data_IF_028423608486
#
_entry.id   IF_028423608486
#
_cell.length_a   1.000
_cell.length_b   1.000
_cell.length_c   1.000
_cell.angle_alpha   90.00
_cell.angle_beta   90.00
_cell.angle_gamma   90.00
#
_symmetry.space_group_name_H-M   'P 1'
#
loop_
_entity.id
_entity.type
_entity.pdbx_description
1 polymer ?
#
# COMPACT_ATOMS: atom_id res chain seq x y z
N UNK A 1 44.90 10.52 -10.11
CA UNK A 1 44.25 9.78 -9.52
C UNK A 1 43.28 8.50 -10.14
N UNK A 2 43.13 7.23 -9.87
CA UNK A 2 43.99 6.59 -9.65
C UNK A 2 43.26 5.16 -9.54
N UNK A 3 43.28 3.86 -10.05
CA UNK A 3 43.40 2.60 -10.75
C UNK A 3 42.60 1.63 -9.44
N UNK A 4 42.07 2.31 -8.55
CA UNK A 4 42.19 1.34 -7.28
C UNK A 4 40.81 1.57 -6.35
N UNK A 5 39.58 1.92 -7.28
CA UNK A 5 38.32 2.03 -6.54
C UNK A 5 37.56 0.03 -7.00
N UNK A 6 38.52 -0.97 -7.19
CA UNK A 6 38.13 -2.03 -7.40
C UNK A 6 37.86 -2.69 -6.77
N UNK A 7 37.43 -2.71 -5.48
CA UNK A 7 37.50 -3.57 -4.20
C UNK A 7 37.02 -2.62 -2.95
N UNK A 8 35.95 -1.95 -3.47
CA UNK A 8 34.67 -1.56 -2.60
C UNK A 8 34.09 -2.65 -1.93
N UNK A 9 34.49 -3.43 -0.94
CA UNK A 9 33.28 -4.65 -0.16
C UNK A 9 32.11 -3.44 -0.11
N UNK A 10 31.24 -4.47 -1.35
CA UNK A 10 29.68 -4.17 -0.88
C UNK A 10 29.38 -4.33 0.50
N UNK A 11 28.85 -3.33 1.15
CA UNK A 11 28.43 -3.56 2.83
C UNK A 11 26.58 -4.23 2.25
N UNK A 12 27.15 -5.39 1.92
CA UNK A 12 25.66 -6.13 1.93
C UNK A 12 25.56 -7.04 3.44
N UNK A 13 24.26 -6.93 3.99
CA UNK A 13 24.29 -7.36 5.05
C UNK A 13 24.22 -8.91 4.78
N UNK A 14 25.02 -9.40 5.46
CA UNK A 14 25.13 -11.30 5.79
C UNK A 14 23.72 -11.67 5.70
N UNK A 15 22.69 -10.89 6.86
CA UNK A 15 21.49 -11.63 6.90
C UNK A 15 20.66 -10.85 6.57
N UNK A 16 19.26 -11.21 6.10
CA UNK A 16 18.05 -10.32 5.93
C UNK A 16 18.07 -9.82 7.44
N UNK A 17 17.72 -8.30 7.24
CA UNK A 17 17.09 -7.30 8.22
C UNK A 17 16.34 -8.09 9.58
N UNK A 18 16.36 -8.15 10.61
CA UNK A 18 15.10 -8.00 11.21
C UNK A 18 14.02 -7.15 11.66
N UNK A 19 12.98 -7.48 11.01
CA UNK A 19 11.77 -6.43 11.05
C UNK A 19 10.58 -7.34 12.11
N UNK A 20 10.93 -8.40 12.71
CA UNK A 20 10.08 -8.80 13.43
C UNK A 20 8.71 -7.59 14.41
N UNK A 21 9.69 -6.32 14.97
CA UNK A 21 9.04 -5.56 15.61
C UNK A 21 8.04 -5.09 15.05
N UNK A 22 7.85 -5.51 13.80
CA UNK A 22 6.65 -4.19 13.09
C UNK A 22 5.93 -5.43 12.60
N UNK A 23 5.56 -6.61 12.71
CA UNK A 23 4.75 -7.87 12.57
C UNK A 23 3.69 -7.96 11.59
N UNK A 24 3.00 -6.49 10.93
CA UNK A 24 2.64 -6.48 10.02
C UNK A 24 3.03 -5.62 8.79
N UNK A 25 3.36 -5.46 7.52
CA UNK A 25 3.17 -4.72 6.62
C UNK A 25 1.24 -4.67 6.17
N UNK A 26 1.62 -3.43 5.87
CA UNK A 26 -0.26 -2.52 5.61
C UNK A 26 -0.07 -1.70 4.41
N UNK A 27 0.77 -1.58 3.17
CA UNK A 27 0.67 -0.95 2.18
C UNK A 27 2.00 -1.97 1.33
N UNK A 28 1.28 -2.83 0.21
CA UNK A 28 2.16 -3.39 -0.81
C UNK A 28 1.53 -3.72 -1.79
N UNK A 29 2.02 -4.04 -2.79
CA UNK A 29 1.33 -4.46 -4.19
C UNK A 29 1.59 -5.78 -4.49
N UNK A 30 1.34 -7.06 -3.99
CA UNK A 30 1.49 -8.16 -4.68
C UNK A 30 0.50 -9.15 -4.92
N UNK A 31 -0.60 -8.74 -5.13
CA UNK A 31 -1.74 -9.68 -6.10
C UNK A 31 -1.03 -8.92 -8.05
N UNK A 32 -1.13 -10.57 -8.10
CA UNK A 32 -0.15 -10.87 -9.88
C UNK A 32 -1.14 -9.92 -11.04
N UNK A 33 -0.52 -9.40 -11.81
CA UNK A 33 -1.12 -8.42 -12.87
C UNK A 33 -2.38 -7.25 -12.70
N UNK A 34 -2.36 -7.09 -11.75
CA UNK A 34 -3.51 -5.33 -11.39
C UNK A 34 -3.28 -4.70 -11.52
N UNK A 35 -1.58 -4.46 -10.89
CA UNK A 35 -0.99 -3.14 -10.87
C UNK A 35 0.45 -3.27 -11.39
N UNK A 36 1.05 -2.37 -10.85
CA UNK A 36 2.70 -2.00 -10.80
C UNK A 36 3.45 -2.58 -10.24
N UNK A 37 2.82 -3.60 -9.25
CA UNK A 37 3.26 -4.84 -8.51
C UNK A 37 3.53 -5.69 -9.04
N UNK A 38 3.49 -6.81 -8.23
CA UNK A 38 3.76 -8.25 -8.72
C UNK A 38 3.00 -8.73 -10.28
N UNK A 39 3.88 -9.45 -11.05
CA UNK A 39 3.96 -9.46 -12.65
C UNK A 39 2.80 -10.98 -12.62
N UNK A 40 3.51 -11.71 -11.62
CA UNK A 40 3.60 -13.31 -11.72
C UNK A 40 2.96 -13.94 -10.66
N UNK A 41 2.45 -14.88 -10.39
CA UNK A 41 2.39 -16.10 -8.88
C UNK A 41 3.55 -16.16 -8.35
N UNK A 42 4.56 -16.41 -9.06
CA UNK A 42 5.37 -16.72 -8.42
C UNK A 42 6.43 -15.48 -8.27
N UNK A 43 6.43 -14.63 -9.12
CA UNK A 43 6.85 -12.81 -8.20
C UNK A 43 5.92 -12.66 -7.22
N UNK A 44 4.84 -12.84 -6.53
CA UNK A 44 4.17 -12.99 -5.63
C UNK A 44 4.57 -13.88 -4.17
N UNK A 45 5.06 -15.09 -4.62
CA UNK A 45 5.72 -15.68 -3.91
C UNK A 45 7.08 -15.02 -3.18
N UNK A 46 7.88 -14.78 -4.05
CA UNK A 46 9.43 -14.48 -4.09
C UNK A 46 9.00 -13.19 -3.15
N UNK A 47 8.42 -12.06 -3.59
CA UNK A 47 8.10 -11.37 -2.28
C UNK A 47 7.61 -10.99 -1.29
N UNK A 48 6.43 -11.80 -0.85
CA UNK A 48 5.96 -12.60 0.32
C UNK A 48 6.95 -13.63 1.10
N UNK A 49 7.47 -14.04 0.42
CA UNK A 49 8.56 -14.71 1.21
C UNK A 49 10.19 -13.78 1.78
N UNK A 50 10.28 -13.15 0.97
CA UNK A 50 11.42 -12.16 1.48
C UNK A 50 10.66 -11.21 2.71
N UNK A 51 9.63 -10.74 2.66
CA UNK A 51 9.28 -10.38 3.87
C UNK A 51 8.61 -11.24 5.00
N UNK A 52 8.18 -12.52 4.86
CA UNK A 52 8.46 -13.49 6.06
C UNK A 52 9.70 -13.57 6.55
N UNK A 53 10.96 -13.70 5.81
CA UNK A 53 12.38 -13.40 6.31
C UNK A 53 13.01 -12.86 6.77
N UNK A 54 11.97 -11.23 6.69
CA UNK A 54 12.51 -10.31 7.32
C UNK A 54 11.51 -10.51 8.51
N UNK A 55 10.95 -11.45 8.82
CA UNK A 55 9.96 -11.61 10.14
C UNK A 55 9.02 -10.57 10.21
N UNK A 56 8.34 -10.26 9.29
CA UNK A 56 6.60 -10.09 8.59
C UNK A 56 6.13 -11.29 9.59
N UNK A 57 4.60 -11.24 9.90
CA UNK A 57 4.14 -12.56 10.38
C UNK A 57 2.68 -12.09 9.25
N UNK A 58 2.18 -11.11 8.91
CA UNK A 58 1.13 -10.25 7.95
C UNK A 58 1.32 -9.35 7.48
N UNK A 59 0.87 -9.76 5.92
CA UNK A 59 1.02 -8.66 4.71
C UNK A 59 -0.59 -8.29 4.96
N UNK A 60 -0.68 -6.94 4.27
CA UNK A 60 -2.34 -6.42 4.08
C UNK A 60 -1.74 -5.88 2.68
N UNK A 61 -1.97 -6.22 1.19
CA UNK A 61 -1.84 -6.17 0.34
C UNK A 61 -2.81 -4.88 -0.30
N UNK A 62 -2.94 -3.78 -0.90
CA UNK A 62 -3.52 -2.48 -1.23
C UNK A 62 -3.22 -2.33 -2.40
N UNK A 63 -3.41 -3.25 -3.81
CA UNK A 63 -3.01 -2.60 -5.02
C UNK A 63 -3.81 -1.24 -5.89
N UNK A 64 -3.70 -0.31 -6.38
CA UNK A 64 -4.13 0.41 -6.37
C UNK A 64 -5.74 0.32 -7.28
N UNK A 65 -6.49 1.28 -6.54
CA UNK A 65 -7.75 1.41 -7.52
C UNK A 65 -7.65 3.22 -8.10
N UNK A 66 -7.62 3.04 -9.44
CA UNK A 66 -7.72 4.29 -10.27
C UNK A 66 -8.62 4.23 -11.37
N UNK A 67 -9.64 5.14 -11.39
CA UNK A 67 -10.61 5.16 -12.59
C UNK A 67 -10.06 4.71 -14.01
N UNK A 68 -8.61 5.67 -14.40
CA UNK A 68 -7.97 5.93 -15.81
C UNK A 68 -6.59 4.92 -16.00
N UNK A 69 -6.29 3.91 -15.25
CA UNK A 69 -5.20 3.16 -15.43
C UNK A 69 -4.97 1.74 -14.47
N UNK A 70 -5.71 1.95 -13.05
CA UNK A 70 -5.68 0.76 -12.67
C UNK A 70 -7.51 0.07 -12.30
N UNK A 71 -7.90 -0.05 -12.70
CA UNK A 71 -9.85 -0.69 -12.65
C UNK A 71 -9.75 -1.66 -11.76
N UNK A 72 -9.16 -1.34 -10.47
CA UNK A 72 -9.57 -2.60 -9.71
C UNK A 72 -11.01 -2.57 -8.85
N UNK A 73 -11.34 -3.68 -8.95
CA UNK A 73 -13.12 -3.57 -7.75
C UNK A 73 -12.40 -4.66 -6.81
N UNK A 74 -13.29 -4.49 -5.56
CA UNK A 74 -13.62 -5.24 -4.74
C UNK A 74 -13.10 -6.85 -5.05
N UNK A 75 -14.45 -7.56 -6.24
CA UNK A 75 -14.14 -8.57 -6.36
C UNK A 75 -12.55 -9.21 -6.96
N UNK A 76 -12.11 -8.11 -7.91
CA UNK A 76 -10.97 -8.45 -8.22
C UNK A 76 -9.53 -8.69 -7.62
N UNK A 77 -9.81 -7.71 -6.70
CA UNK A 77 -8.57 -8.04 -5.36
C UNK A 77 -8.66 -9.21 -4.00
N UNK A 78 -9.98 -8.92 -3.80
CA UNK A 78 -10.03 -10.48 -2.83
C UNK A 78 -10.60 -11.42 -3.72
N UNK A 79 -10.46 -12.02 -5.10
CA UNK A 79 -9.85 -12.98 -5.34
C UNK A 79 -8.87 -13.09 -5.75
N UNK A 80 -7.80 -12.16 -6.40
CA UNK A 80 -6.86 -12.23 -6.54
C UNK A 80 -5.54 -12.57 -4.98
N UNK A 81 -6.08 -12.05 -4.07
CA UNK A 81 -5.36 -12.31 -2.57
C UNK A 81 -5.86 -13.65 -2.38
N UNK A 82 -7.06 -14.49 -2.51
CA UNK A 82 -7.02 -15.74 -2.42
C UNK A 82 -6.41 -16.63 -3.57
N UNK A 83 -6.31 -16.48 -4.50
CA UNK A 83 -5.20 -16.97 -5.23
C UNK A 83 -3.60 -16.88 -4.65
N UNK A 84 -3.09 -15.78 -4.31
CA UNK A 84 -1.77 -15.88 -3.56
C UNK A 84 -1.96 -16.37 -2.56
N UNK A 85 -3.23 -16.42 -1.41
CA UNK A 85 -2.76 -16.94 -0.24
C UNK A 85 -2.96 -18.45 -0.53
N UNK A 86 -3.86 -18.68 -1.68
CA UNK A 86 -3.58 -20.41 -1.63
C UNK A 86 -2.08 -21.06 -2.20
N UNK A 87 -1.55 -20.16 -3.38
CA UNK A 87 -0.38 -20.14 -3.53
C UNK A 87 1.36 -20.11 -2.92
N UNK A 88 0.71 -19.22 -1.46
CA UNK A 88 1.79 -19.50 -0.18
C UNK A 88 1.63 -20.53 0.86
N UNK A 89 -0.07 -21.01 0.48
CA UNK A 89 0.06 -22.65 1.34
C UNK A 89 0.64 -23.46 0.59
N UNK A 90 0.40 -23.62 -0.65
CA UNK A 90 1.12 -24.80 -1.79
C UNK A 90 2.53 -24.79 -1.07
N UNK A 91 3.11 -23.52 -1.21
CA UNK A 91 4.68 -23.06 -1.25
C UNK A 91 5.06 -23.30 0.41
N UNK A 92 3.97 -23.40 1.46
CA UNK A 92 4.43 -23.84 3.19
C UNK A 92 5.06 -22.37 2.99
N UNK A 93 4.37 -21.53 3.08
CA UNK A 93 4.97 -19.91 3.34
C UNK A 93 3.98 -19.64 4.19
N UNK A 94 4.49 -19.34 6.07
CA UNK A 94 3.67 -19.66 7.17
C UNK A 94 4.11 -17.73 7.59
N UNK A 95 3.09 -17.05 6.62
CA UNK A 95 2.65 -15.73 6.31
C UNK A 95 1.81 -15.36 6.00
N UNK A 96 0.85 -14.75 6.98
CA UNK A 96 -0.97 -14.02 6.71
C UNK A 96 -0.75 -12.83 5.72
N UNK A 97 -2.00 -13.44 4.56
CA UNK A 97 -2.22 -12.25 3.46
C UNK A 97 -3.55 -11.84 4.07
N UNK A 98 -3.71 -10.37 3.88
CA UNK A 98 -4.97 -9.89 3.91
C UNK A 98 -4.98 -9.01 2.81
N UNK A 99 -5.86 -8.35 2.10
CA UNK A 99 -6.54 -7.41 1.26
C UNK A 99 -7.01 -6.26 1.32
N UNK A 100 -7.01 -4.99 1.49
CA UNK A 100 -7.13 -3.78 1.13
C UNK A 100 -7.00 -2.58 -0.36
N UNK A 101 -7.46 -1.98 -0.67
CA UNK A 101 -6.56 -1.19 -1.66
C UNK A 101 -6.01 0.33 -1.10
N UNK A 102 -5.20 0.64 -2.29
CA UNK A 102 -4.75 1.66 -2.54
C UNK A 102 -5.58 2.64 -3.13
N UNK A 103 -6.62 3.60 -2.24
CA UNK A 103 -7.75 4.16 -3.50
C UNK A 103 -6.53 5.82 -4.29
N UNK A 104 -7.06 5.62 -5.05
CA UNK A 104 -6.14 7.13 -5.87
C UNK A 104 -7.81 8.11 -5.84
N UNK A 105 -7.44 9.28 -5.57
CA UNK A 105 -8.72 10.07 -5.52
C UNK A 105 -8.99 10.95 -6.69
N UNK A 106 -9.97 10.22 -7.48
CA UNK A 106 -10.36 10.86 -8.67
C UNK A 106 -12.47 10.66 -8.69
N UNK A 107 -12.11 11.44 -9.14
CA UNK A 107 -14.30 11.16 -10.07
C UNK A 107 -14.40 9.81 -9.18
N UNK A 108 -14.42 8.90 -9.97
CA UNK A 108 -14.49 7.25 -9.40
C UNK A 108 -14.96 6.95 -7.92
N UNK A 109 -13.10 7.00 -7.85
CA UNK A 109 -13.30 7.20 -6.02
C UNK A 109 -14.32 7.94 -5.33
N UNK A 110 -14.74 8.74 -5.73
CA UNK A 110 -15.86 9.53 -5.08
C UNK A 110 -17.38 9.26 -5.26
N UNK A 111 -17.27 8.73 -5.99
CA UNK A 111 -18.70 8.19 -6.46
C UNK A 111 -19.13 6.73 -5.80
N UNK A 112 -17.64 6.04 -6.11
CA UNK A 112 -17.47 4.44 -5.21
C UNK A 112 -17.58 5.08 -3.87
N UNK A 113 -17.34 5.93 -2.77
CA UNK A 113 -17.78 6.11 -1.60
C UNK A 113 -18.85 6.19 -0.99
N UNK A 114 -19.87 6.83 -2.35
CA UNK A 114 -21.71 7.43 -2.16
C UNK A 114 -22.36 5.61 -2.41
N UNK A 115 -21.77 4.78 -3.32
CA UNK A 115 -22.30 4.01 -3.69
C UNK A 115 -22.24 2.45 -3.01
N UNK A 116 -20.97 2.24 -2.77
CA UNK A 116 -20.48 0.94 -2.44
C UNK A 116 -19.55 0.53 -1.14
N UNK A 117 -19.38 -0.32 -0.24
CA UNK A 117 -18.47 -0.54 0.69
C UNK A 117 -16.88 -0.69 0.44
N UNK A 118 -15.80 0.30 0.71
CA UNK A 118 -14.82 0.12 -0.25
C UNK A 118 -14.21 -0.70 0.98
N UNK A 119 -12.84 -1.28 0.04
CA UNK A 119 -11.94 -2.03 1.43
C UNK A 119 -11.17 -1.55 2.05
N UNK A 120 -11.03 -1.89 3.20
CA UNK A 120 -10.16 -1.26 4.12
C UNK A 120 -9.54 -2.47 5.07
N UNK A 121 -8.75 -2.18 5.98
CA UNK A 121 -7.90 -3.02 7.17
C UNK A 121 -8.04 -2.61 8.50
N UNK A 122 -7.65 -3.48 9.10
CA UNK A 122 -7.79 -3.05 10.65
C UNK A 122 -9.12 -2.75 11.13
N UNK A 123 -9.43 -1.41 11.55
CA UNK A 123 -10.84 -0.91 12.16
C UNK A 123 -11.41 0.21 11.01
N UNK A 124 -11.19 0.05 10.00
CA UNK A 124 -12.08 0.53 8.94
C UNK A 124 -11.16 1.82 8.51
N UNK A 125 -9.52 1.34 8.52
CA UNK A 125 -8.25 2.10 7.88
C UNK A 125 -8.60 2.00 6.17
N UNK A 126 -8.66 3.35 5.53
CA UNK A 126 -9.01 3.39 4.45
C UNK A 126 -7.60 4.30 3.95
N UNK A 127 -7.20 3.57 3.14
CA UNK A 127 -6.01 4.02 2.22
C UNK A 127 -5.66 4.42 1.10
N UNK A 128 -5.65 5.91 1.18
CA UNK A 128 -5.69 6.59 -0.07
C UNK A 128 -4.61 7.24 -0.37
N UNK A 129 -4.38 7.58 -1.93
CA UNK A 129 -3.44 8.79 -2.51
C UNK A 129 -4.17 9.80 -3.77
N UNK A 130 -3.39 10.50 -3.24
CA UNK A 130 -3.43 12.04 -4.51
C UNK A 130 -2.16 12.05 -5.28
N UNK A 131 -2.40 12.80 -6.60
CA UNK A 131 -1.51 13.55 -7.32
C UNK A 131 -0.55 13.61 -6.95
N UNK A 132 0.90 13.58 -7.38
CA UNK A 132 2.01 13.70 -6.93
C UNK A 132 2.45 14.83 -7.18
N UNK A 133 1.68 15.67 -8.24
CA UNK A 133 1.76 17.00 -8.74
C UNK A 133 1.15 17.98 -8.25
N UNK A 134 -0.17 17.61 -7.44
CA UNK A 134 -0.99 18.79 -7.11
C UNK A 134 -1.85 18.11 -6.07
N UNK A 135 -2.40 18.56 -4.70
CA UNK A 135 -3.51 17.96 -4.58
C UNK A 135 -4.67 18.79 -4.95
N UNK A 136 -5.92 17.36 -4.86
CA UNK A 136 -7.39 17.97 -5.06
C UNK A 136 -7.81 19.24 -4.38
N UNK A 137 -8.35 20.02 -4.90
CA UNK A 137 -9.17 21.03 -4.19
C UNK A 137 -10.30 21.05 -3.20
N UNK A 138 -10.51 19.57 -3.82
CA UNK A 138 -12.07 19.16 -2.68
C UNK A 138 -11.13 17.92 -2.04
N UNK A 139 -9.88 18.15 -1.36
CA UNK A 139 -9.37 16.81 -1.14
C UNK A 139 -9.77 16.98 0.70
N UNK A 140 -9.65 17.98 1.33
CA UNK A 140 -10.86 17.81 3.09
C UNK A 140 -12.21 17.57 3.19
N UNK A 141 -13.31 17.98 1.71
CA UNK A 141 -14.52 17.94 1.95
C UNK A 141 -14.35 15.91 1.35
N UNK A 142 -13.81 15.60 0.45
CA UNK A 142 -13.95 13.90 0.65
C UNK A 142 -13.32 12.99 1.73
N UNK A 143 -12.70 13.81 2.43
CA UNK A 143 -11.64 13.27 3.48
C UNK A 143 -13.13 13.28 4.61
N UNK A 144 -13.49 14.48 4.55
CA UNK A 144 -14.96 14.86 5.95
C UNK A 144 -15.54 13.36 5.45
N UNK A 145 -16.27 13.39 4.18
CA UNK A 145 -17.24 12.32 3.62
C UNK A 145 -16.78 10.49 4.18
N UNK A 146 -15.57 10.49 3.87
CA UNK A 146 -14.87 9.44 4.58
C UNK A 146 -14.79 9.17 5.72
N UNK A 147 -15.00 10.16 6.64
CA UNK A 147 -15.33 10.16 8.13
C UNK A 147 -16.87 9.87 8.98
N UNK A 148 -17.37 10.54 8.32
CA UNK A 148 -18.84 10.70 8.29
C UNK A 148 -20.18 8.97 7.68
N UNK A 149 -18.53 8.12 7.10
CA UNK A 149 -19.33 7.09 6.59
C UNK A 149 -18.73 6.00 7.76
N UNK A 150 -17.37 6.31 8.90
CA UNK A 150 -17.03 5.65 9.66
C UNK A 150 -15.57 4.76 9.03
N UNK A 151 -15.34 5.50 7.90
CA UNK A 151 -14.12 5.46 7.56
C UNK A 151 -12.79 5.76 8.91
N UNK A 152 -11.44 5.60 8.90
CA UNK A 152 -10.46 6.08 8.98
C UNK A 152 -9.53 6.34 8.10
N UNK A 153 -9.82 7.32 7.35
CA UNK A 153 -8.91 7.71 6.06
C UNK A 153 -7.14 7.83 6.46
N UNK A 154 -6.20 7.00 5.64
CA UNK A 154 -4.84 6.77 5.60
C UNK A 154 -4.69 7.61 4.57
N UNK A 155 -3.35 8.52 4.90
CA UNK A 155 -2.91 9.15 3.19
C UNK A 155 -1.55 8.29 3.16
N UNK A 156 -1.38 7.90 2.20
CA UNK A 156 -0.06 6.89 1.30
C UNK A 156 0.58 7.89 1.19
N UNK A 157 2.09 6.94 1.39
CA UNK A 157 3.46 7.78 1.17
C UNK A 157 3.16 9.25 1.43
N UNK A 158 3.07 10.10 2.28
CA UNK A 158 3.34 11.89 2.51
C UNK A 158 4.38 12.05 2.57
N UNK A 159 4.95 11.99 2.55
CA UNK A 159 6.82 12.15 1.97
C UNK A 159 7.00 12.16 -0.04
N UNK A 160 5.85 11.50 -0.28
CA UNK A 160 6.25 11.58 -2.01
C UNK A 160 4.89 13.01 -2.74
N UNK A 161 4.82 13.65 -1.74
CA UNK A 161 3.55 15.14 -2.13
C UNK A 161 5.07 16.15 -2.22
N UNK A 162 5.80 16.49 -2.92
CA UNK A 162 6.64 17.64 -2.98
C UNK A 162 6.19 18.78 -2.82
N UNK A 163 4.88 18.97 -3.31
CA UNK A 163 4.39 20.76 -2.83
C UNK A 163 4.04 20.70 -0.93
N UNK A 164 3.98 19.86 -0.84
CA UNK A 164 4.39 20.14 1.02
C UNK A 164 5.64 19.38 1.39
N UNK A 165 6.53 19.39 0.72
CA UNK A 165 7.88 18.77 1.26
C UNK A 165 8.47 19.34 2.44
N UNK A 166 8.45 21.10 2.42
CA UNK A 166 8.76 22.04 3.03
C UNK A 166 7.39 22.67 4.36
N UNK A 167 6.46 22.75 4.02
CA UNK A 167 5.02 22.50 5.16
C UNK A 167 4.70 21.49 5.91
N UNK A 168 5.84 21.66 6.67
CA UNK A 168 4.95 20.38 7.69
C UNK A 168 3.59 20.38 8.32
N UNK A 169 3.63 22.08 8.79
CA UNK A 169 2.05 22.17 9.22
C UNK A 169 0.97 21.56 8.72
N UNK A 170 1.31 21.54 7.43
CA UNK A 170 0.13 20.89 6.76
C UNK A 170 -0.08 19.29 6.83
N UNK A 171 0.84 18.47 7.43
CA UNK A 171 0.96 17.51 7.83
C UNK A 171 0.14 17.21 8.81
N UNK A 172 0.89 18.19 10.14
CA UNK A 172 -0.15 18.28 11.61
C UNK A 172 -1.47 18.50 11.29
N UNK A 173 -1.59 19.12 10.60
CA UNK A 173 -3.07 19.88 10.00
C UNK A 173 -3.75 18.34 10.03
N UNK A 174 -3.37 17.67 9.28
CA UNK A 174 -3.99 16.01 8.71
C UNK A 174 -3.86 15.10 10.03
N UNK A 175 -3.15 14.88 10.83
CA UNK A 175 -2.65 14.76 12.12
C UNK A 175 -3.87 15.09 13.55
N UNK A 176 -4.10 16.11 13.59
CA UNK A 176 -5.09 17.06 14.41
C UNK A 176 -6.45 16.65 13.58
N UNK A 177 -6.83 15.93 12.31
CA UNK A 177 -8.02 15.85 11.84
C UNK A 177 -8.12 14.64 11.81
N UNK A 178 -7.44 13.69 12.40
CA UNK A 178 -7.44 12.07 12.55
C UNK A 178 -7.01 11.61 11.48
N UNK A 179 -5.97 11.76 10.36
CA UNK A 179 -5.59 11.38 8.86
C UNK A 179 -4.29 10.68 9.73
#
# INVERSE_FOLDING_TARGET
MGLFNLFKKSTRLDTPVDLSVLGCDVHSHFIPGIDDGAKTIEDSIQMITAMHEMGYKKVITTPHTMSDYYRNSSETILSGKENVKQALKDANIPIEIEAASEYYLDYDFERKLKEEKLLTFGNNYLLFEISYMNPPDNLFHVIFEMQLQGYKPVLAHPERYNFWHKEFEKYEAFVDKGI
#
